data_IF_100772108675
#
_entry.id   IF_100772108675
#
_cell.length_a   1.000
_cell.length_b   1.000
_cell.length_c   1.000
_cell.angle_alpha   90.00
_cell.angle_beta   90.00
_cell.angle_gamma   90.00
#
_symmetry.space_group_name_H-M   'P 1'
#
loop_
_entity.id
_entity.type
_entity.pdbx_description
1 polymer ?
#
# COMPACT_ATOMS: atom_id res chain seq x y z
N UNK A 1 40.24 24.18 -8.86
CA UNK A 1 41.41 23.46 -9.32
C UNK A 1 40.35 21.87 -9.38
N UNK A 2 40.53 21.12 -10.44
CA UNK A 2 39.70 19.85 -10.63
C UNK A 2 40.19 18.64 -9.88
N UNK A 3 39.78 17.68 -9.92
CA UNK A 3 39.83 16.23 -9.60
C UNK A 3 40.79 15.58 -9.32
N UNK A 4 40.94 14.41 -8.60
CA UNK A 4 40.33 13.44 -9.04
C UNK A 4 39.48 12.19 -7.76
N UNK A 5 39.03 11.56 -8.00
CA UNK A 5 38.80 10.62 -7.68
C UNK A 5 39.22 9.07 -7.85
N UNK A 6 39.69 8.16 -6.95
CA UNK A 6 40.87 6.92 -7.09
C UNK A 6 39.42 6.09 -6.39
N UNK A 7 38.75 5.10 -7.32
CA UNK A 7 38.21 4.05 -7.37
C UNK A 7 39.18 3.01 -6.98
N UNK A 8 39.77 1.97 -6.32
CA UNK A 8 40.21 0.84 -6.31
C UNK A 8 39.14 -0.45 -5.81
N UNK A 9 38.23 -1.20 -6.67
CA UNK A 9 37.70 -2.38 -6.52
C UNK A 9 39.05 -3.17 -6.15
N UNK A 10 39.06 -3.89 -4.86
CA UNK A 10 39.98 -5.20 -4.55
C UNK A 10 39.02 -6.18 -4.47
N UNK A 11 39.12 -6.67 -5.78
CA UNK A 11 39.18 -8.47 -6.32
C UNK A 11 40.27 -8.76 -5.96
N UNK A 12 40.01 -10.32 -5.12
CA UNK A 12 40.78 -11.10 -5.00
C UNK A 12 40.02 -12.20 -5.16
N UNK A 13 39.65 -12.71 -6.70
CA UNK A 13 39.52 -14.17 -6.98
C UNK A 13 40.55 -15.15 -6.22
N UNK A 14 40.14 -16.04 -5.42
CA UNK A 14 40.96 -17.58 -5.25
C UNK A 14 39.73 -18.41 -5.14
N UNK A 15 39.72 -18.95 -6.26
CA UNK A 15 39.12 -20.25 -6.62
C UNK A 15 40.01 -21.69 -6.07
N UNK A 16 39.67 -21.95 -5.11
CA UNK A 16 40.26 -23.26 -4.79
C UNK A 16 38.90 -24.46 -3.99
N UNK A 17 39.03 -25.49 -4.92
CA UNK A 17 37.19 -26.87 -5.03
C UNK A 17 37.85 -27.33 -3.67
N UNK A 18 36.88 -27.60 -3.16
CA UNK A 18 36.60 -28.60 -2.43
C UNK A 18 34.78 -28.63 -1.63
N UNK A 19 34.24 -29.35 -2.40
CA UNK A 19 32.80 -29.89 -1.97
C UNK A 19 32.60 -29.80 -0.30
N UNK A 20 31.60 -28.78 -0.21
CA UNK A 20 30.55 -29.03 0.90
C UNK A 20 29.60 -27.76 1.03
N UNK A 21 28.13 -28.18 0.94
CA UNK A 21 27.07 -27.75 1.74
C UNK A 21 27.46 -27.30 2.98
N UNK A 22 27.81 -25.31 3.09
CA UNK A 22 27.15 -24.88 4.07
C UNK A 22 26.81 -23.74 3.24
N UNK A 23 25.32 -23.25 4.00
CA UNK A 23 24.22 -22.48 4.37
C UNK A 23 25.59 -21.16 4.79
N UNK A 24 25.55 -20.16 3.88
CA UNK A 24 26.10 -19.09 4.00
C UNK A 24 25.13 -18.62 5.61
N UNK A 25 25.47 -18.27 6.62
CA UNK A 25 24.23 -17.96 7.74
C UNK A 25 24.26 -16.36 7.09
N UNK A 26 22.87 -16.37 7.15
CA UNK A 26 22.38 -14.49 6.97
C UNK A 26 23.29 -13.61 8.04
N UNK A 27 23.86 -12.63 7.55
CA UNK A 27 24.31 -11.79 8.48
C UNK A 27 23.43 -11.61 9.72
N UNK A 28 23.93 -11.43 11.44
CA UNK A 28 23.21 -11.35 12.37
C UNK A 28 22.37 -10.20 12.17
N UNK A 29 22.62 -9.19 11.37
CA UNK A 29 22.29 -7.69 11.20
C UNK A 29 21.11 -7.42 10.56
N UNK A 30 20.66 -8.54 9.54
CA UNK A 30 19.35 -8.96 8.90
C UNK A 30 18.59 -9.50 9.25
N UNK A 31 19.08 -10.69 9.76
CA UNK A 31 18.03 -11.54 10.82
C UNK A 31 17.30 -11.17 12.05
N UNK A 32 17.80 -10.54 12.66
CA UNK A 32 16.79 -9.10 13.66
C UNK A 32 15.65 -8.26 12.94
N UNK A 33 15.90 -8.58 11.32
CA UNK A 33 14.76 -7.61 11.23
C UNK A 33 13.47 -8.53 10.54
N UNK A 34 13.47 -9.57 10.51
CA UNK A 34 12.53 -10.50 9.83
C UNK A 34 11.86 -11.46 10.93
N UNK A 35 12.11 -11.38 12.10
CA UNK A 35 11.56 -12.46 12.88
C UNK A 35 11.37 -12.22 14.47
N UNK A 36 10.65 -11.72 15.02
CA UNK A 36 9.87 -12.44 16.00
C UNK A 36 8.90 -11.88 17.07
N UNK A 37 8.46 -11.44 16.12
CA UNK A 37 6.43 -10.88 16.37
C UNK A 37 5.55 -10.41 15.48
N UNK A 38 4.39 -11.00 14.42
CA UNK A 38 4.39 -10.84 13.34
C UNK A 38 3.72 -9.38 13.32
N UNK A 39 4.25 -8.61 12.74
CA UNK A 39 3.82 -7.28 12.51
C UNK A 39 2.78 -6.69 13.48
N UNK A 40 2.82 -6.47 15.06
CA UNK A 40 2.73 -7.17 15.65
C UNK A 40 1.17 -7.76 16.22
N UNK A 41 0.91 -8.86 15.35
CA UNK A 41 -0.60 -8.99 15.03
C UNK A 41 -1.08 -8.43 14.40
N UNK A 42 -0.62 -8.03 13.49
CA UNK A 42 -1.39 -6.45 12.37
C UNK A 42 -1.59 -5.18 12.78
N UNK A 43 -0.62 -4.55 13.76
CA UNK A 43 -0.86 -3.74 14.92
C UNK A 43 -2.24 -3.44 15.34
N UNK A 44 -2.41 -3.93 16.22
CA UNK A 44 -2.78 -5.15 16.76
C UNK A 44 -4.58 -5.18 15.92
N UNK A 45 -4.66 -5.59 14.57
CA UNK A 45 -6.21 -5.92 14.38
C UNK A 45 -6.77 -4.28 13.58
N UNK A 46 -5.47 -3.76 12.98
CA UNK A 46 -5.42 -2.57 12.02
C UNK A 46 -6.36 -1.38 12.48
N UNK A 47 -5.23 -0.78 13.77
CA UNK A 47 -5.08 0.72 14.44
C UNK A 47 -6.22 1.77 14.31
N UNK A 48 -7.53 0.79 14.99
CA UNK A 48 -8.98 2.02 14.98
C UNK A 48 -8.47 3.16 15.64
N UNK A 49 -7.78 3.89 16.39
CA UNK A 49 -7.76 5.32 16.67
C UNK A 49 -6.96 5.51 15.82
N UNK A 50 -6.00 5.13 14.86
CA UNK A 50 -5.00 5.96 13.56
C UNK A 50 -6.77 6.26 12.58
N UNK A 51 -7.21 5.23 12.46
CA UNK A 51 -8.38 4.92 11.61
C UNK A 51 -8.88 6.28 12.11
N UNK A 52 -9.84 6.53 13.16
CA UNK A 52 -11.04 7.51 13.60
C UNK A 52 -10.49 8.43 14.07
N UNK A 53 -8.60 9.19 13.97
CA UNK A 53 -8.18 10.15 13.75
C UNK A 53 -8.44 10.57 12.51
N UNK A 54 -7.56 9.89 11.23
CA UNK A 54 -7.84 10.50 10.13
C UNK A 54 -9.03 10.76 9.56
N UNK A 55 -10.08 9.39 9.52
CA UNK A 55 -11.54 9.95 9.38
C UNK A 55 -11.83 11.70 9.68
N UNK A 56 -11.82 12.24 11.29
CA UNK A 56 -11.86 13.45 11.70
C UNK A 56 -11.16 14.27 10.70
N UNK A 57 -9.75 14.20 10.57
CA UNK A 57 -9.34 15.29 9.98
C UNK A 57 -9.83 15.13 8.69
N UNK A 58 -10.20 14.23 7.89
CA UNK A 58 -10.56 14.36 6.46
C UNK A 58 -12.00 14.98 6.60
N UNK A 59 -13.00 14.51 7.38
CA UNK A 59 -14.25 16.01 7.83
C UNK A 59 -14.05 16.72 7.79
N UNK A 60 -13.11 17.14 8.50
CA UNK A 60 -12.40 18.78 8.96
C UNK A 60 -11.82 19.67 7.80
N UNK A 61 -11.32 18.43 7.32
CA UNK A 61 -10.72 19.08 5.73
C UNK A 61 -12.08 19.64 4.22
N UNK A 62 -12.73 18.69 4.21
CA UNK A 62 -13.99 18.60 3.58
C UNK A 62 -14.55 20.06 4.04
N UNK A 63 -15.20 20.18 4.82
CA UNK A 63 -16.12 21.47 5.47
C UNK A 63 -15.25 22.14 5.34
N UNK A 64 -13.60 22.57 6.01
CA UNK A 64 -13.11 23.69 6.05
C UNK A 64 -12.80 24.70 4.34
N UNK A 65 -12.86 23.55 3.16
CA UNK A 65 -13.00 24.12 2.21
C UNK A 65 -11.59 24.45 1.51
N UNK A 66 -10.43 24.67 2.81
CA UNK A 66 -9.08 24.94 1.86
C UNK A 66 -7.99 23.39 2.30
N UNK A 67 -7.62 22.97 0.76
CA UNK A 67 -6.82 22.15 0.74
C UNK A 67 -5.72 22.37 1.83
N UNK A 68 -4.99 20.88 3.07
CA UNK A 68 -3.70 21.02 3.58
C UNK A 68 -2.95 21.40 2.59
N UNK A 69 -1.66 22.13 2.87
CA UNK A 69 -0.72 22.31 2.17
C UNK A 69 0.36 21.51 2.27
N UNK A 70 0.40 20.04 2.18
CA UNK A 70 0.71 18.97 2.44
C UNK A 70 0.96 18.18 0.87
N UNK A 71 1.99 17.53 0.94
CA UNK A 71 2.66 16.85 -0.32
C UNK A 71 1.91 15.50 -0.04
N UNK A 72 0.63 15.63 -0.25
CA UNK A 72 -0.28 14.16 -0.52
C UNK A 72 0.67 13.11 -1.41
N UNK A 73 1.07 11.84 -0.98
CA UNK A 73 1.67 11.46 -1.43
C UNK A 73 0.50 10.45 -2.62
N UNK A 74 0.39 11.13 -3.73
CA UNK A 74 -0.50 10.74 -4.56
C UNK A 74 0.69 9.67 -5.88
N UNK A 75 -0.43 9.27 -6.55
CA UNK A 75 0.36 8.37 -7.84
C UNK A 75 -0.96 7.40 -8.38
N UNK A 76 -1.23 6.32 -9.37
CA UNK A 76 -2.09 5.31 -9.51
C UNK A 76 -1.14 4.12 -9.29
N UNK A 77 -1.98 2.88 -9.15
CA UNK A 77 -1.83 1.30 -8.92
C UNK A 77 -2.14 0.75 -10.60
N UNK A 78 -1.10 0.37 -10.74
CA UNK A 78 -0.91 -0.45 -12.28
C UNK A 78 -0.76 -2.35 -11.81
N UNK A 79 -1.68 -2.47 -12.18
CA UNK A 79 -1.43 -4.29 -11.78
C UNK A 79 -0.70 -4.65 -12.73
N UNK A 80 -0.20 -5.90 -12.51
CA UNK A 80 0.84 -6.61 -13.40
C UNK A 80 0.16 -7.39 -14.51
N UNK A 81 -1.22 -7.36 -14.14
CA UNK A 81 -2.49 -7.63 -15.31
C UNK A 81 -2.48 -6.96 -15.98
N UNK A 82 -1.88 -5.73 -16.41
CA UNK A 82 -2.23 -4.63 -17.81
C UNK A 82 -3.14 -3.59 -17.43
N UNK A 83 -3.91 -3.50 -15.83
CA UNK A 83 -4.61 -2.95 -15.91
C UNK A 83 -4.45 -1.42 -14.63
N UNK A 84 -4.77 -0.29 -14.98
CA UNK A 84 -4.72 1.05 -13.77
C UNK A 84 -5.84 0.56 -13.00
N UNK A 85 -5.77 0.62 -11.61
CA UNK A 85 -6.56 0.80 -10.42
C UNK A 85 -7.69 1.72 -10.60
N UNK A 86 -9.07 1.60 -11.16
CA UNK A 86 -9.56 2.65 -11.07
C UNK A 86 -11.54 2.59 -9.88
N UNK A 87 -11.45 3.56 -9.55
CA UNK A 87 -13.13 4.10 -8.91
C UNK A 87 -13.90 5.05 -9.83
N UNK A 88 -14.86 3.95 -10.40
CA UNK A 88 -15.84 4.66 -11.22
C UNK A 88 -16.85 5.03 -10.65
N UNK A 89 -17.61 6.36 -10.31
CA UNK A 89 -19.00 6.71 -10.03
C UNK A 89 -19.85 5.66 -10.77
N UNK A 90 -20.73 5.20 -10.66
CA UNK A 90 -22.10 4.32 -11.48
C UNK A 90 -23.41 5.06 -11.83
N UNK A 91 -24.15 6.31 -12.50
CA UNK A 91 -25.09 6.26 -12.00
C UNK A 91 -26.34 5.30 -12.76
N UNK A 92 -27.11 4.98 -11.20
CA UNK A 92 -28.02 3.92 -11.42
C UNK A 92 -29.42 4.78 -11.49
N UNK A 93 -30.71 4.13 -12.03
CA UNK A 93 -31.92 3.95 -12.49
C UNK A 93 -32.44 5.56 -11.36
N UNK A 94 -31.80 4.28 -9.95
CA UNK A 94 -32.25 5.41 -8.88
C UNK A 94 -32.07 6.45 -8.38
N UNK A 95 -31.42 7.12 -9.23
CA UNK A 95 -30.54 8.36 -9.33
C UNK A 95 -29.32 8.18 -7.81
N UNK A 96 -29.10 6.73 -7.89
CA UNK A 96 -28.33 6.80 -6.37
C UNK A 96 -26.65 6.46 -7.58
N UNK A 97 -25.50 7.09 -6.72
CA UNK A 97 -24.16 7.29 -7.72
C UNK A 97 -23.27 6.42 -6.70
N UNK A 98 -23.16 4.81 -6.61
CA UNK A 98 -22.74 3.89 -6.27
C UNK A 98 -21.26 4.35 -7.06
N UNK A 99 -20.01 4.19 -6.38
CA UNK A 99 -18.67 3.82 -7.16
C UNK A 99 -18.12 2.62 -6.67
N UNK A 100 -17.61 2.25 -7.98
CA UNK A 100 -17.72 0.78 -8.48
C UNK A 100 -16.02 0.65 -8.17
N UNK A 101 -14.85 -0.42 -7.76
CA UNK A 101 -13.66 -0.45 -8.10
C UNK A 101 -13.17 -1.68 -9.12
N UNK A 102 -12.75 -1.39 -9.76
CA UNK A 102 -12.20 -2.47 -11.59
C UNK A 102 -10.92 -1.84 -11.36
N UNK A 103 -10.45 -2.75 -12.48
CA UNK A 103 -9.53 -2.38 -13.75
C UNK A 103 -9.95 -1.58 -14.64
N UNK A 104 -8.78 -0.58 -15.38
CA UNK A 104 -9.22 0.12 -16.28
C UNK A 104 -8.14 0.02 -17.24
N UNK A 105 -8.08 -0.40 -18.73
CA UNK A 105 -6.48 0.06 -19.67
C UNK A 105 -7.04 1.39 -20.05
N UNK A 106 -7.29 2.26 -19.58
CA UNK A 106 -7.50 3.71 -20.10
C UNK A 106 -6.41 4.37 -19.04
N UNK A 107 -5.62 4.80 -19.76
CA UNK A 107 -4.25 5.05 -18.63
C UNK A 107 -4.53 6.67 -18.31
N UNK A 108 -5.28 7.53 -18.56
CA UNK A 108 -5.62 8.91 -18.74
C UNK A 108 -6.80 8.82 -17.79
N UNK A 109 -7.59 8.07 -17.02
CA UNK A 109 -8.60 8.25 -16.43
C UNK A 109 -8.33 9.04 -14.96
N UNK A 110 -9.07 10.39 -14.88
CA UNK A 110 -9.37 11.00 -13.40
C UNK A 110 -9.51 9.99 -12.47
N UNK A 111 -10.28 8.89 -12.43
CA UNK A 111 -10.94 8.18 -11.71
C UNK A 111 -9.83 7.07 -10.70
N UNK A 112 -8.72 6.62 -11.73
CA UNK A 112 -7.26 5.79 -11.74
C UNK A 112 -6.64 6.84 -10.24
N UNK A 113 -6.39 7.99 -10.32
CA UNK A 113 -5.35 9.08 -9.68
C UNK A 113 -5.96 8.39 -7.97
N UNK A 114 -4.78 8.06 -7.08
CA UNK A 114 -5.10 7.62 -5.70
C UNK A 114 -4.05 8.40 -4.94
N UNK A 115 -4.63 8.87 -3.78
CA UNK A 115 -3.74 9.63 -2.76
C UNK A 115 -3.52 8.17 -1.72
N UNK A 116 -2.37 7.87 -1.30
CA UNK A 116 -1.50 7.27 -0.21
C UNK A 116 -1.38 7.62 1.55
N UNK A 117 -2.50 7.47 2.22
CA UNK A 117 -2.47 7.59 3.30
C UNK A 117 -1.99 6.85 4.08
N UNK A 118 -1.03 7.18 5.25
CA UNK A 118 0.10 5.93 5.84
C UNK A 118 -0.49 6.04 6.97
N UNK A 119 -1.06 4.90 7.52
CA UNK A 119 -2.32 4.50 8.98
C UNK A 119 -0.97 4.37 9.58
N UNK A 120 -0.16 3.52 9.50
CA UNK A 120 0.92 3.42 10.42
C UNK A 120 2.30 2.52 9.58
N UNK A 121 3.22 1.72 10.48
CA UNK A 121 4.48 1.19 9.44
C UNK A 121 3.84 -0.34 8.86
N UNK A 122 3.80 0.33 7.19
CA UNK A 122 3.64 -0.88 6.69
C UNK A 122 2.02 -0.77 6.25
N UNK A 123 1.37 0.21 6.88
CA UNK A 123 -0.19 0.24 6.64
C UNK A 123 -0.53 1.36 6.49
N UNK A 124 -1.17 1.06 4.75
CA UNK A 124 -1.87 1.86 3.88
C UNK A 124 -3.16 2.06 3.82
N UNK A 125 -3.84 3.60 3.75
CA UNK A 125 -5.38 3.58 2.95
C UNK A 125 -4.94 4.14 1.74
N UNK A 126 -6.38 3.55 1.38
CA UNK A 126 -6.28 3.95 -0.82
C UNK A 126 -7.32 4.78 -0.76
N UNK A 127 -7.12 5.92 -0.82
CA UNK A 127 -8.68 7.22 -1.21
C UNK A 127 -8.21 8.19 -2.87
N UNK A 128 -9.70 7.44 -3.01
CA UNK A 128 -10.02 8.22 -4.59
C UNK A 128 -9.87 9.83 -4.43
N UNK A 129 -8.43 10.48 -5.37
CA UNK A 129 -8.79 11.95 -5.29
C UNK A 129 -10.06 12.68 -5.76
N UNK A 130 -10.37 12.17 -6.72
CA UNK A 130 -12.23 12.51 -7.81
C UNK A 130 -13.10 11.92 -6.90
N UNK A 131 -13.21 10.93 -6.70
CA UNK A 131 -14.32 10.55 -5.55
C UNK A 131 -14.54 10.96 -4.46
N UNK A 132 -13.40 11.25 -3.53
CA UNK A 132 -12.82 11.23 -2.34
C UNK A 132 -13.45 9.90 -1.30
N UNK A 133 -13.89 8.92 -2.15
CA UNK A 133 -13.70 7.33 -1.63
C UNK A 133 -12.62 6.51 -1.17
N UNK A 134 -13.12 5.87 0.07
CA UNK A 134 -11.93 5.10 0.19
C UNK A 134 -12.04 3.70 -0.73
N UNK A 135 -10.91 2.62 -0.51
CA UNK A 135 -10.77 1.68 -1.27
C UNK A 135 -10.89 0.26 0.03
N UNK A 136 -11.92 -0.64 0.06
CA UNK A 136 -11.69 -1.44 1.15
C UNK A 136 -12.21 -2.82 0.56
N UNK A 137 -12.07 -3.95 1.57
CA UNK A 137 -12.25 -4.88 1.08
C UNK A 137 -13.32 -5.47 1.76
N UNK A 138 -14.41 -6.25 1.67
CA UNK A 138 -15.04 -6.96 2.29
C UNK A 138 -14.65 -8.65 3.28
N UNK A 139 -15.77 -9.06 3.69
CA UNK A 139 -14.87 -10.75 4.23
C UNK A 139 -14.82 -11.73 3.50
N UNK A 140 -15.60 -11.11 2.22
CA UNK A 140 -15.47 -12.43 0.83
C UNK A 140 -14.11 -12.04 0.36
N UNK A 141 -13.46 -11.02 0.09
CA UNK A 141 -12.08 -10.59 -0.22
C UNK A 141 -12.53 -9.94 -1.66
N UNK A 142 -13.89 -9.51 -1.55
CA UNK A 142 -14.00 -8.61 -2.98
C UNK A 142 -13.51 -6.81 -2.51
N UNK A 143 -13.17 -6.30 -2.99
CA UNK A 143 -13.10 -4.61 -2.97
C UNK A 143 -14.49 -4.14 -3.25
N UNK A 144 -14.48 -2.87 -2.37
CA UNK A 144 -15.97 -2.18 -2.07
C UNK A 144 -14.97 -0.63 -1.93
N UNK A 145 -15.43 0.20 -2.15
CA UNK A 145 -15.87 1.85 -2.24
C UNK A 145 -16.35 2.58 -1.11
N UNK A 146 -15.85 2.66 -0.24
CA UNK A 146 -16.66 3.79 0.68
C UNK A 146 -16.45 5.24 0.92
N UNK A 147 -17.62 5.88 1.25
CA UNK A 147 -17.40 7.47 1.64
C UNK A 147 -16.56 7.44 3.30
N UNK A 148 -15.64 8.71 2.95
CA UNK A 148 -15.11 9.15 4.56
C UNK A 148 -15.89 8.62 5.56
N UNK A 149 -17.13 9.25 5.59
CA UNK A 149 -17.51 8.92 6.75
C UNK A 149 -17.89 7.47 7.06
N UNK A 150 -17.56 6.14 6.49
CA UNK A 150 -18.24 5.13 6.64
C UNK A 150 -16.39 4.28 6.55
N UNK A 151 -15.31 5.38 6.56
CA UNK A 151 -14.21 4.55 6.67
C UNK A 151 -13.82 3.55 8.06
N UNK A 152 -13.55 2.70 7.93
CA UNK A 152 -12.61 1.48 8.64
C UNK A 152 -11.72 0.79 8.42
N UNK A 153 -11.57 0.50 9.80
CA UNK A 153 -10.14 -0.52 9.44
C UNK A 153 -10.19 -1.83 8.04
N UNK A 154 -11.36 -2.34 7.33
CA UNK A 154 -11.05 -2.71 6.24
C UNK A 154 -10.79 -1.94 5.11
N UNK A 155 -10.70 -1.02 5.21
CA UNK A 155 -9.86 0.10 4.39
C UNK A 155 -8.37 0.02 4.68
N UNK A 156 -8.14 -0.60 5.28
CA UNK A 156 -6.51 -0.55 5.80
C UNK A 156 -5.56 -1.88 5.23
N UNK A 157 -4.84 -1.66 4.03
CA UNK A 157 -3.90 -2.51 3.76
C UNK A 157 -2.60 -2.48 4.22
N UNK A 158 -1.77 -4.19 4.32
CA UNK A 158 -0.84 -3.91 4.14
C UNK A 158 0.34 -3.77 3.24
N UNK A 159 1.18 -2.86 2.93
CA UNK A 159 1.65 -2.57 1.80
C UNK A 159 3.09 -3.21 2.21
N UNK A 160 3.37 -4.16 0.78
CA UNK A 160 4.99 -4.51 1.18
C UNK A 160 5.31 -4.76 -0.01
N UNK A 161 6.28 -4.43 -0.47
CA UNK A 161 7.84 -4.72 -1.58
C UNK A 161 8.14 -6.12 -1.86
N UNK A 162 7.31 -6.53 -3.15
CA UNK A 162 8.22 -7.42 -3.91
C UNK A 162 9.48 -7.44 -4.21
N UNK A 163 10.05 -8.78 -4.81
CA UNK A 163 11.57 -8.98 -5.38
C UNK A 163 11.20 -8.30 -6.17
N UNK A 164 10.34 -8.36 -7.10
CA UNK A 164 10.18 -7.91 -8.86
C UNK A 164 9.54 -6.16 -8.53
N UNK A 165 10.07 -5.24 -7.91
CA UNK A 165 9.69 -3.99 -7.78
C UNK A 165 8.29 -3.50 -7.82
N UNK A 166 7.22 -4.88 -7.88
CA UNK A 166 6.06 -4.51 -7.40
C UNK A 166 5.98 -4.23 -6.16
N UNK A 167 4.66 -3.90 -5.87
CA UNK A 167 4.09 -3.54 -4.18
C UNK A 167 2.46 -4.88 -4.32
N UNK A 168 2.72 -5.45 -2.96
CA UNK A 168 1.12 -6.04 -2.97
C UNK A 168 0.51 -5.39 -1.92
N UNK A 169 -0.54 -5.23 -1.77
CA UNK A 169 -1.37 -4.88 -0.96
C UNK A 169 -2.58 -5.84 -0.46
N UNK A 170 -2.02 -5.81 0.91
CA UNK A 170 -3.05 -7.19 1.04
C UNK A 170 -3.89 -6.71 2.71
N UNK A 171 -5.30 -7.11 2.36
CA UNK A 171 -6.05 -6.39 3.39
C UNK A 171 -5.54 -7.04 4.91
N UNK A 172 -5.49 -5.57 5.65
CA UNK A 172 -5.56 -6.00 7.13
C UNK A 172 -6.48 -6.81 7.88
N UNK A 173 -7.63 -6.43 7.70
CA UNK A 173 -8.43 -7.06 8.30
C UNK A 173 -8.97 -8.66 8.11
N UNK A 174 -8.75 -9.20 6.99
CA UNK A 174 -9.24 -10.28 6.90
C UNK A 174 -7.51 -11.35 6.06
N UNK A 175 -8.06 -12.65 5.78
CA UNK A 175 -6.52 -13.24 5.31
C UNK A 175 -5.72 -14.14 7.03
N UNK A 176 -4.98 -14.64 6.74
CA UNK A 176 -4.18 -15.34 7.48
C UNK A 176 -2.54 -15.09 7.14
N UNK A 177 -1.67 -14.90 8.44
CA UNK A 177 -0.32 -15.03 7.97
C UNK A 177 0.73 -15.85 7.01
N UNK A 178 -0.43 -17.09 6.90
CA UNK A 178 0.37 -18.13 5.77
C UNK A 178 -0.54 -18.17 4.41
N UNK A 179 -1.12 -16.97 4.28
CA UNK A 179 -2.33 -16.93 3.18
C UNK A 179 -3.16 -15.35 3.15
N UNK A 180 -2.23 -14.54 3.31
CA UNK A 180 -2.62 -13.12 3.22
C UNK A 180 -3.71 -12.87 2.13
N UNK A 181 -4.60 -12.30 2.03
CA UNK A 181 -5.42 -11.54 1.21
C UNK A 181 -5.49 -10.56 0.31
#
# INVERSE_FOLDING_TARGET
MAVPAASSIVSYGGAAATSNFLSTPVTPFLAGFYSSNFVNDRINSCAPYRVDRIRKNLQDEEEQGYPPYEDRRRGALFCRSGTWLEMLPIENSDGSTPIKVRGTKTENSKYSIVEFISVAMSLVSIRGVETKNFICMDPSGKLYATPTSNYSTECVFVEEMMENYYNLYASCAYGSRNNPW
#
